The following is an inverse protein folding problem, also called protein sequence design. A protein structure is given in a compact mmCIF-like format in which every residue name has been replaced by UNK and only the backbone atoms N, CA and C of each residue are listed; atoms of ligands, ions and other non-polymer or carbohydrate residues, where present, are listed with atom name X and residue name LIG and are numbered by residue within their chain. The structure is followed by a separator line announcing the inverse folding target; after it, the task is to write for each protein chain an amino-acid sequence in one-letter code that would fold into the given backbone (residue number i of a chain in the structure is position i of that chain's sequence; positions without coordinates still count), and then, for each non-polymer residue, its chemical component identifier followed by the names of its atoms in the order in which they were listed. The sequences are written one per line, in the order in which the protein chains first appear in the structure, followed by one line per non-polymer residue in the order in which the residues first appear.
data_IF_728810266807
#
_entry.id   IF_728810266807
#
_cell.length_a   1.000
_cell.length_b   1.000
_cell.length_c   1.000
_cell.angle_alpha   90.00
_cell.angle_beta   90.00
_cell.angle_gamma   90.00
#
_symmetry.space_group_name_H-M   'P 1'
#
loop_
_entity.id
_entity.type
_entity.pdbx_description
1 polymer ?
#
# COMPACT_ATOMS: atom_id res chain seq x y z
N UNK A 1 -18.31 -14.57 -3.22
CA UNK A 1 -19.34 -13.87 -4.04
C UNK A 1 -18.01 -12.74 -5.18
N UNK A 2 -18.10 -13.41 -6.39
CA UNK A 2 -17.47 -12.97 -7.28
C UNK A 2 -17.26 -11.04 -7.32
N UNK A 3 -16.54 -10.48 -7.14
CA UNK A 3 -16.42 -9.31 -6.98
C UNK A 3 -16.71 -8.82 -8.98
N UNK A 4 -17.62 -8.25 -9.03
CA UNK A 4 -17.74 -7.81 -10.83
C UNK A 4 -18.51 -8.87 -11.42
N UNK A 5 -19.54 -9.49 -11.18
CA UNK A 5 -19.71 -10.71 -11.96
C UNK A 5 -19.08 -10.96 -12.80
N UNK A 6 -17.71 -11.50 -12.67
CA UNK A 6 -17.01 -12.70 -13.00
C UNK A 6 -16.49 -11.86 -14.30
N UNK A 7 -16.03 -10.76 -14.13
CA UNK A 7 -15.18 -10.17 -15.38
C UNK A 7 -14.12 -10.41 -15.29
N UNK A 8 -13.81 -10.80 -17.00
CA UNK A 8 -12.10 -11.48 -16.97
C UNK A 8 -11.22 -9.72 -17.50
N UNK A 9 -10.23 -9.70 -17.11
CA UNK A 9 -9.30 -8.82 -16.81
C UNK A 9 -7.86 -9.19 -17.73
N UNK A 10 -7.42 -8.39 -18.84
CA UNK A 10 -6.09 -8.80 -19.04
C UNK A 10 -4.73 -7.71 -18.57
N UNK A 11 -3.76 -8.63 -17.86
CA UNK A 11 -2.58 -7.78 -17.26
C UNK A 11 -1.48 -8.45 -17.98
N UNK A 12 -0.90 -7.43 -18.42
CA UNK A 12 0.80 -7.92 -18.37
C UNK A 12 1.43 -7.70 -17.14
N UNK A 13 1.99 -8.76 -16.74
CA UNK A 13 2.47 -9.25 -16.01
C UNK A 13 3.98 -8.84 -15.71
N UNK A 14 4.76 -8.03 -14.72
CA UNK A 14 5.75 -7.89 -14.56
C UNK A 14 6.63 -8.53 -13.77
N UNK A 15 6.18 -8.67 -12.49
CA UNK A 15 6.67 -9.25 -11.15
C UNK A 15 5.27 -10.09 -10.65
N UNK A 16 5.98 -10.91 -9.76
CA UNK A 16 5.40 -12.13 -8.72
C UNK A 16 5.94 -12.13 -7.54
N UNK A 17 5.27 -11.24 -6.97
CA UNK A 17 6.05 -10.36 -5.15
C UNK A 17 5.14 -11.44 -4.19
N UNK A 18 5.43 -11.98 -3.00
CA UNK A 18 5.51 -12.96 -2.14
C UNK A 18 5.40 -11.34 -1.08
N UNK A 19 4.30 -11.95 -0.55
CA UNK A 19 3.79 -10.68 0.89
C UNK A 19 2.72 -11.78 1.90
N UNK A 20 2.85 -11.46 3.51
CA UNK A 20 1.61 -11.82 3.89
C UNK A 20 1.19 -12.90 3.58
N UNK A 21 2.13 -14.02 3.28
CA UNK A 21 1.74 -15.54 3.41
C UNK A 21 0.97 -16.07 1.88
N UNK A 22 1.21 -15.03 0.94
CA UNK A 22 0.19 -14.86 -0.05
C UNK A 22 1.26 -14.58 -1.48
N UNK A 23 1.25 -14.69 -2.37
CA UNK A 23 1.63 -14.46 -3.95
C UNK A 23 0.86 -13.10 -4.27
N UNK A 24 0.97 -12.42 -5.14
CA UNK A 24 0.60 -11.36 -5.99
C UNK A 24 0.85 -10.98 -6.98
N UNK A 25 0.68 -10.56 -8.36
CA UNK A 25 0.65 -10.46 -9.31
C UNK A 25 0.88 -9.23 -9.59
N UNK A 26 1.89 -8.25 -10.21
CA UNK A 26 1.70 -6.71 -10.37
C UNK A 26 2.27 -6.67 -11.54
N UNK A 27 1.39 -6.00 -12.24
CA UNK A 27 1.59 -5.35 -13.56
C UNK A 27 0.47 -4.43 -14.16
N UNK A 28 0.39 -4.01 -14.84
CA UNK A 28 -0.67 -3.41 -15.54
C UNK A 28 -1.41 -3.21 -16.26
N UNK A 29 -2.97 -3.08 -16.61
CA UNK A 29 -4.14 -2.89 -17.82
C UNK A 29 -2.96 -2.65 -19.16
N UNK A 30 -3.99 -3.28 -19.78
CA UNK A 30 -3.86 -2.15 -21.48
C UNK A 30 -4.37 -1.10 -21.50
N UNK A 31 -5.53 -0.53 -21.10
CA UNK A 31 -5.71 0.68 -20.95
C UNK A 31 -5.00 1.70 -19.58
N UNK A 32 -4.69 0.83 -18.90
CA UNK A 32 -3.99 2.02 -17.28
C UNK A 32 -2.67 2.12 -17.79
N UNK A 33 -2.45 3.11 -17.15
CA UNK A 33 -0.67 3.38 -17.60
C UNK A 33 -0.10 3.64 -15.87
N UNK A 34 -0.73 2.78 -14.77
CA UNK A 34 -0.77 2.33 -13.54
C UNK A 34 -0.30 0.91 -13.45
N UNK A 35 -0.04 0.87 -12.21
CA UNK A 35 0.53 -0.64 -12.05
C UNK A 35 -0.72 -0.82 -11.35
N UNK A 36 -1.20 -2.19 -11.00
CA UNK A 36 -2.17 -2.57 -10.17
C UNK A 36 -1.36 -4.10 -9.31
N UNK A 37 -2.00 -4.14 -8.49
CA UNK A 37 -1.81 -5.70 -8.11
C UNK A 37 -2.97 -6.72 -7.39
N UNK A 38 -2.77 -8.03 -7.36
CA UNK A 38 -4.11 -9.02 -7.50
C UNK A 38 -3.19 -10.45 -6.74
N UNK A 39 -4.02 -10.53 -5.61
CA UNK A 39 -3.75 -11.83 -5.00
C UNK A 39 -4.13 -13.43 -5.39
N UNK A 40 -2.67 -14.12 -5.77
CA UNK A 40 -2.69 -15.09 -6.55
C UNK A 40 -3.99 -15.66 -6.18
N UNK A 41 -4.39 -15.93 -4.84
CA UNK A 41 -5.10 -17.12 -4.26
C UNK A 41 -6.92 -16.91 -4.40
N UNK A 42 -6.63 -15.48 -5.16
CA UNK A 42 -8.29 -14.37 -5.22
C UNK A 42 -8.93 -14.34 -6.87
N UNK A 43 -8.10 -15.36 -7.42
CA UNK A 43 -7.90 -15.52 -9.27
C UNK A 43 -8.48 -16.90 -9.33
N UNK A 44 -9.61 -16.51 -10.05
CA UNK A 44 -10.29 -17.98 -10.77
C UNK A 44 -10.05 -17.72 -11.95
N UNK A 45 -9.92 -19.41 -12.78
CA UNK A 45 -9.94 -19.03 -14.59
C UNK A 45 -8.59 -18.72 -14.85
N UNK A 46 -6.94 -18.11 -14.20
CA UNK A 46 -6.24 -18.05 -14.64
C UNK A 46 -5.89 -18.63 -16.27
N UNK A 47 -5.73 -17.98 -16.96
CA UNK A 47 -5.09 -18.33 -18.47
C UNK A 47 -4.34 -18.02 -18.78
N UNK A 48 -3.43 -17.89 -19.80
CA UNK A 48 -2.23 -17.17 -20.41
C UNK A 48 -2.78 -17.13 -21.27
N UNK A 49 -2.86 -15.24 -22.15
CA UNK A 49 -2.85 -15.08 -23.41
C UNK A 49 -1.85 -15.58 -24.03
N UNK A 50 -2.07 -15.74 -25.60
CA UNK A 50 -1.33 -16.13 -26.85
C UNK A 50 -1.00 -14.41 -27.72
N UNK A 51 -0.95 -13.17 -26.65
CA UNK A 51 -0.89 -12.05 -27.15
C UNK A 51 0.44 -11.81 -26.20
N UNK A 52 1.38 -11.18 -26.94
CA UNK A 52 2.58 -10.84 -25.81
C UNK A 52 1.92 -9.95 -25.28
N UNK A 53 3.18 -9.35 -23.89
CA UNK A 53 2.51 -8.59 -22.75
C UNK A 53 3.22 -7.05 -23.64
N UNK A 54 2.53 -6.09 -23.45
CA UNK A 54 3.12 -4.88 -23.47
C UNK A 54 4.70 -4.82 -22.72
N UNK A 55 5.49 -4.53 -23.37
CA UNK A 55 6.79 -4.15 -22.34
C UNK A 55 6.65 -3.33 -20.99
N UNK A 56 7.42 -3.14 -20.11
CA UNK A 56 7.59 -2.45 -18.84
C UNK A 56 7.90 -1.27 -19.27
N UNK A 57 8.75 -0.72 -19.96
CA UNK A 57 9.42 0.67 -20.07
C UNK A 57 8.15 1.01 -20.73
N UNK A 58 7.72 0.48 -21.72
CA UNK A 58 6.40 1.36 -22.54
C UNK A 58 5.14 1.33 -22.32
N UNK A 59 4.81 1.12 -21.28
CA UNK A 59 3.80 0.86 -20.04
C UNK A 59 3.89 1.59 -19.36
N UNK A 60 5.16 1.54 -18.47
CA UNK A 60 5.01 2.46 -16.96
C UNK A 60 6.06 3.07 -16.68
N UNK A 61 7.03 2.71 -17.72
CA UNK A 61 8.06 4.07 -18.02
C UNK A 61 9.59 3.76 -17.65
N UNK A 62 10.83 4.64 -17.96
CA UNK A 62 12.07 3.93 -17.81
C UNK A 62 12.31 3.47 -16.31
N UNK A 63 13.24 2.82 -16.55
CA UNK A 63 13.18 2.07 -14.82
C UNK A 63 12.15 1.19 -14.48
N UNK A 64 12.22 0.35 -15.01
CA UNK A 64 10.41 -0.30 -14.59
C UNK A 64 10.83 -1.49 -13.24
N UNK A 65 11.31 -1.65 -13.09
CA UNK A 65 12.16 -2.60 -11.74
C UNK A 65 11.84 -1.05 -10.81
N UNK A 66 12.77 -0.48 -11.01
CA UNK A 66 12.40 0.94 -9.71
C UNK A 66 11.17 1.18 -9.20
N UNK A 67 10.28 1.46 -10.44
CA UNK A 67 9.14 1.86 -10.50
C UNK A 67 8.11 0.61 -9.28
N UNK A 68 8.34 -0.69 -10.06
CA UNK A 68 7.55 -1.76 -9.65
C UNK A 68 8.37 -1.95 -7.74
N UNK A 69 9.55 -1.77 -7.40
CA UNK A 69 10.01 -1.65 -6.40
C UNK A 69 9.60 -0.88 -5.65
N UNK A 70 9.32 0.74 -5.91
CA UNK A 70 8.82 1.61 -5.40
C UNK A 70 7.19 1.29 -4.74
N UNK A 71 6.68 1.06 -5.81
CA UNK A 71 5.06 0.46 -5.61
C UNK A 71 4.86 -0.68 -4.61
N UNK A 72 5.73 -1.63 -4.46
CA UNK A 72 5.51 -2.34 -3.83
C UNK A 72 5.86 -1.84 -2.01
N UNK A 73 7.10 -1.14 -1.94
CA UNK A 73 8.02 -0.78 -1.04
C UNK A 73 6.74 0.52 -0.02
N UNK A 74 5.92 1.57 -0.86
CA UNK A 74 4.94 2.36 -0.27
C UNK A 74 3.63 2.01 -0.55
N UNK A 75 3.01 0.93 -1.13
CA UNK A 75 1.80 0.17 -0.88
C UNK A 75 1.52 -0.45 0.74
N UNK A 76 0.56 -0.57 1.16
CA UNK A 76 -0.29 -1.08 2.46
C UNK A 76 -0.90 -2.04 2.35
N UNK A 77 -0.76 -3.19 2.08
CA UNK A 77 -1.25 -4.84 2.41
C UNK A 77 -1.58 -4.37 0.54
N UNK A 78 -1.10 -3.71 -0.60
CA UNK A 78 -0.96 -3.59 -1.32
C UNK A 78 -2.24 -2.99 -1.79
N UNK A 79 -3.16 -2.30 -1.48
CA UNK A 79 -4.15 -1.10 -1.47
C UNK A 79 -3.18 0.12 -2.06
N UNK A 80 -4.09 0.38 -3.58
CA UNK A 80 -3.77 1.65 -4.14
C UNK A 80 -4.08 3.07 -3.58
N UNK A 81 -3.30 3.95 -3.76
CA UNK A 81 -3.90 5.15 -3.31
C UNK A 81 -2.63 5.83 -3.65
N UNK A 82 -3.11 7.16 -3.70
CA UNK A 82 -1.96 8.28 -3.91
C UNK A 82 -0.69 8.68 -2.69
N UNK A 83 0.62 8.42 -3.01
CA UNK A 83 1.34 8.34 -2.18
C UNK A 83 1.89 9.66 -1.10
N UNK A 84 1.75 9.34 -0.05
CA UNK A 84 1.42 10.57 0.71
C UNK A 84 2.93 10.82 1.79
N UNK A 85 3.46 11.89 1.59
CA UNK A 85 4.33 12.07 3.62
C UNK A 85 3.90 12.25 4.45
N UNK A 86 4.41 11.11 4.96
CA UNK A 86 3.63 11.00 6.95
C UNK A 86 4.87 11.10 7.66
N UNK A 87 4.74 11.76 8.58
CA UNK A 87 5.17 12.38 9.98
C UNK A 87 4.93 11.77 11.10
N UNK A 88 5.63 11.27 12.00
CA UNK A 88 5.45 10.55 13.21
C UNK A 88 6.32 11.18 14.22
N UNK A 89 6.09 11.48 15.23
CA UNK A 89 6.47 11.00 16.51
C UNK A 89 6.38 10.17 17.31
N UNK A 90 7.66 9.73 18.01
CA UNK A 90 7.42 8.27 19.14
C UNK A 90 8.56 8.17 20.11
N UNK A 91 8.02 7.85 20.66
CA UNK A 91 9.20 7.11 21.85
C UNK A 91 10.25 5.75 21.32
N UNK A 92 11.55 5.80 21.38
CA UNK A 92 12.12 5.42 20.91
C UNK A 92 12.94 4.08 22.21
N UNK A 93 11.70 2.73 21.70
CA UNK A 93 11.73 1.98 22.82
C UNK A 93 11.91 0.77 21.54
N UNK A 94 12.52 -0.13 22.11
CA UNK A 94 12.89 -1.26 21.51
C UNK A 94 11.85 -2.20 20.44
N UNK A 95 10.41 -2.17 21.11
CA UNK A 95 9.35 -2.37 20.60
C UNK A 95 8.80 -1.81 19.67
N UNK A 96 8.47 0.00 19.72
CA UNK A 96 8.40 0.50 18.82
C UNK A 96 9.18 1.14 17.71
N UNK A 97 10.60 0.63 17.59
CA UNK A 97 11.34 0.76 16.72
C UNK A 97 11.20 -0.65 15.84
N UNK A 98 10.95 -1.84 16.67
CA UNK A 98 11.02 -2.79 15.90
C UNK A 98 9.40 -2.67 14.47
N UNK A 99 8.39 -2.38 14.90
CA UNK A 99 7.28 -2.26 15.04
C UNK A 99 7.22 -1.10 13.32
N UNK A 100 8.11 -0.01 13.92
CA UNK A 100 8.07 1.11 12.56
C UNK A 100 9.09 0.24 11.66
N UNK A 101 10.10 -0.01 11.87
CA UNK A 101 11.23 -0.41 10.52
C UNK A 101 10.35 -1.92 10.03
N UNK A 102 9.48 -2.89 10.79
CA UNK A 102 8.85 -3.93 9.93
C UNK A 102 7.90 -3.31 9.12
N UNK A 103 6.96 -2.32 9.22
CA UNK A 103 6.13 -1.46 8.71
C UNK A 103 6.75 -0.66 7.26
N UNK A 104 7.73 0.33 7.40
CA UNK A 104 8.20 1.06 6.60
C UNK A 104 9.61 0.56 5.93
N UNK A 105 10.50 -0.64 6.27
CA UNK A 105 11.44 -0.96 5.74
C UNK A 105 12.50 -0.34 6.40
N UNK A 106 13.68 -0.24 4.89
CA UNK A 106 14.91 1.11 5.11
C UNK A 106 14.71 2.21 4.84
N UNK A 107 13.73 2.45 4.44
CA UNK A 107 13.28 3.49 3.73
C UNK A 107 12.57 4.98 4.73
N UNK A 108 13.25 5.20 5.97
CA UNK A 108 12.92 5.87 6.80
C UNK A 108 13.32 6.96 7.46
N UNK A 109 13.56 7.75 7.74
CA UNK A 109 14.06 9.22 8.39
C UNK A 109 13.77 9.61 9.39
N UNK A 110 14.77 9.12 10.36
CA UNK A 110 14.68 9.07 12.08
C UNK A 110 16.03 10.22 12.58
N UNK A 111 14.91 11.20 12.82
CA UNK A 111 15.85 12.60 14.00
C UNK A 111 15.19 12.30 15.08
N UNK A 112 16.29 12.12 16.00
CA UNK A 112 15.95 12.21 17.70
C UNK A 112 16.05 13.87 17.96
N UNK A 113 14.54 14.05 19.07
CA UNK A 113 14.31 15.50 19.61
C UNK A 113 14.88 15.39 20.36
N UNK A 114 14.91 17.23 21.09
CA UNK A 114 15.23 17.76 21.97
C UNK A 114 14.68 16.92 23.93
N UNK A 115 13.23 16.75 23.44
CA UNK A 115 12.82 15.60 24.41
C UNK A 115 13.29 14.63 24.69
N UNK A 116 13.67 14.15 23.91
CA UNK A 116 13.87 11.94 24.08
C UNK A 116 13.29 11.66 23.06
N UNK A 117 12.11 11.93 22.52
CA UNK A 117 11.57 11.24 21.27
C UNK A 117 12.25 11.57 19.75
N UNK A 118 11.74 10.74 18.99
CA UNK A 118 12.22 10.38 17.75
C UNK A 118 10.78 10.59 16.89
N UNK A 119 11.82 11.76 15.42
CA UNK A 119 11.20 11.47 14.40
C UNK A 119 10.90 11.21 13.22
N UNK A 120 10.01 10.07 13.05
CA UNK A 120 9.83 9.43 11.58
C UNK A 120 9.43 10.73 10.31
N UNK A 121 9.96 9.91 9.34
CA UNK A 121 9.59 10.23 8.03
C UNK A 121 9.85 9.45 7.19
N UNK A 122 8.45 8.84 6.29
CA UNK A 122 8.52 7.85 5.43
C UNK A 122 7.02 7.82 4.00
N UNK A 123 7.30 7.55 3.12
CA UNK A 123 6.30 7.22 2.16
C UNK A 123 5.38 6.32 2.34
N UNK A 124 3.90 6.32 2.35
CA UNK A 124 3.32 5.36 2.35
C UNK A 124 1.63 5.66 1.28
N UNK A 125 1.10 5.17 0.52
CA UNK A 125 0.00 5.14 0.09
C UNK A 125 -0.91 5.35 0.81
N UNK A 126 -1.70 6.26 0.45
CA UNK A 126 -3.09 7.05 1.47
C UNK A 126 -4.32 5.77 1.29
N UNK A 127 -4.25 4.89 2.47
CA UNK A 127 -5.38 3.84 2.11
C UNK A 127 -5.92 3.67 3.54
N UNK A 128 -7.12 3.06 3.36
CA UNK A 128 -7.88 2.48 4.74
C UNK A 128 -6.77 1.63 5.41
N UNK A 129 -6.07 0.72 4.78
CA UNK A 129 -5.43 0.41 5.52
C UNK A 129 -3.92 0.70 5.99
N UNK A 130 -3.99 1.71 5.94
CA UNK A 130 -2.92 2.82 6.28
C UNK A 130 -3.27 3.48 7.72
N UNK A 131 -4.66 3.79 7.43
CA UNK A 131 -5.54 4.43 8.49
C UNK A 131 -5.80 2.88 10.20
N UNK A 132 -6.16 2.06 9.69
CA UNK A 132 -5.99 0.82 9.95
C UNK A 132 -4.58 0.94 10.56
N UNK A 133 -3.32 0.74 10.40
CA UNK A 133 -2.22 0.63 10.91
C UNK A 133 -1.86 1.68 12.20
N UNK A 134 -2.39 2.83 11.55
CA UNK A 134 -2.35 3.80 12.83
C UNK A 134 -3.15 3.84 13.88
N UNK A 135 -4.43 3.32 13.58
CA UNK A 135 -5.73 2.88 14.65
C UNK A 135 -4.93 2.01 15.42
N UNK A 136 -4.03 0.76 15.24
CA UNK A 136 -3.75 -0.12 15.68
C UNK A 136 -2.31 0.16 16.70
N UNK A 137 -2.15 1.26 16.58
CA UNK A 137 -0.49 1.70 17.24
C UNK A 137 -0.62 3.37 17.50
N UNK A 138 -1.65 3.48 17.45
CA UNK A 138 -2.24 5.38 18.05
C UNK A 138 -1.25 5.29 19.72
N UNK A 139 -1.16 4.73 20.08
CA UNK A 139 -0.50 4.27 21.95
C UNK A 139 1.03 4.65 21.76
N UNK A 140 1.37 4.88 20.59
CA UNK A 140 2.97 4.43 20.39
C UNK A 140 3.77 5.22 19.44
N UNK A 141 2.49 5.55 18.11
CA UNK A 141 2.89 6.94 17.02
C UNK A 141 2.22 8.03 17.32
N UNK A 142 2.55 9.06 17.02
CA UNK A 142 1.34 10.33 16.96
C UNK A 142 1.81 10.88 15.69
N UNK A 143 0.66 10.78 14.97
CA UNK A 143 1.33 11.58 13.62
C UNK A 143 0.74 12.78 13.76
N UNK A 144 2.05 13.35 13.20
CA UNK A 144 2.30 15.02 12.60
C UNK A 144 2.00 15.27 11.06
N UNK A 145 2.08 14.51 10.38
CA UNK A 145 1.75 14.74 8.86
C UNK A 145 1.31 13.08 8.36
N UNK A 146 0.60 13.57 7.37
CA UNK A 146 -0.55 14.47 7.44
C UNK A 146 -1.21 14.94 8.29
N UNK A 147 -2.53 15.70 8.58
CA UNK A 147 -3.65 16.06 9.16
C UNK A 147 -4.61 14.65 8.87
N UNK A 148 -4.79 13.57 9.88
CA UNK A 148 -5.94 12.57 9.25
C UNK A 148 -6.91 13.49 9.64
N UNK A 149 -7.70 13.63 8.04
CA UNK A 149 -8.99 14.50 7.33
C UNK A 149 -9.83 13.34 8.60
N UNK A 150 -10.71 13.85 9.68
CA UNK A 150 -11.41 13.59 10.21
C UNK A 150 -12.87 13.36 9.74
N UNK A 151 -12.47 12.83 8.13
CA UNK A 151 -14.17 12.55 7.21
C UNK A 151 -14.06 11.08 7.15
N UNK A 152 -12.70 10.54 7.48
CA UNK A 152 -13.09 9.29 7.10
C UNK A 152 -13.58 8.52 8.56
N UNK A 153 -14.01 9.18 10.00
CA UNK A 153 -14.36 8.50 11.10
C UNK A 153 -16.09 9.23 10.73
N UNK A 154 -16.31 9.47 9.29
CA UNK A 154 -17.49 9.92 9.11
C UNK A 154 -18.28 8.96 8.12
N UNK A 155 -17.70 8.65 7.33
CA UNK A 155 -18.43 7.49 6.11
C UNK A 155 -17.84 6.43 7.02
N UNK A 156 -17.60 5.68 8.34
CA UNK A 156 -17.86 4.52 8.69
C UNK A 156 -19.55 4.86 9.38
N UNK A 157 -19.72 5.77 9.56
CA UNK A 157 -21.10 6.18 10.57
C UNK A 157 -22.74 6.37 9.71
N UNK A 158 -21.97 6.55 8.40
CA UNK A 158 -23.31 6.65 7.37
C UNK A 158 -23.33 5.01 6.70
N UNK A 159 -22.29 4.18 6.68
CA UNK A 159 -22.11 2.84 6.28
C UNK A 159 -23.03 1.77 7.22
N UNK A 160 -22.99 1.99 8.66
CA UNK A 160 -23.73 1.19 9.51
C UNK A 160 -25.18 1.66 9.63
N UNK A 161 -25.71 2.23 9.19
CA UNK A 161 -27.20 3.02 9.31
C UNK A 161 -27.65 3.14 8.61
N UNK A 162 -27.44 1.92 7.24
CA UNK A 162 -28.31 1.86 5.91
C UNK A 162 -28.82 0.57 5.84
N UNK A 163 -28.31 -0.45 6.91
CA UNK A 163 -29.10 -1.77 6.89
C UNK A 163 -29.68 -2.18 8.28
N UNK A 164 -31.10 -1.56 8.38
CA UNK A 164 -31.64 -1.84 9.65
C UNK A 164 -33.27 -1.45 9.08
#
# INVERSE_FOLDING_TARGET
MLRREGKKYSLNLYEIYWSDNTYYLIGAHDHYDRLTSYRLDRIENLEISQSDAIDAVEKIGPNPELIIRKYIEESVNHFLGETVRIEVEYKPEPATNAILYDFVGKNVSVQKLENGNCRAVFYKMNSVTLLGWFMKYMDKFMVIEPQMPVSYTHLRAHETCADL
#
